data_IF_632229424807
#
_entry.id   IF_632229424807
#
_cell.length_a   1.000
_cell.length_b   1.000
_cell.length_c   1.000
_cell.angle_alpha   90.00
_cell.angle_beta   90.00
_cell.angle_gamma   90.00
#
_symmetry.space_group_name_H-M   'P 1'
#
loop_
_entity.id
_entity.type
_entity.pdbx_description
1 polymer ?
#
# COMPACT_ATOMS: atom_id res chain seq x y z
N UNK A 1 30.86 6.72 79.26
CA UNK A 1 30.09 7.27 78.55
C UNK A 1 29.11 6.17 77.40
N UNK A 2 27.95 6.67 77.39
CA UNK A 2 26.85 5.72 76.74
C UNK A 2 26.63 5.44 75.04
N UNK A 3 26.57 4.10 74.95
CA UNK A 3 26.11 4.08 73.49
C UNK A 3 24.69 4.03 73.35
N UNK A 4 24.13 4.91 72.85
CA UNK A 4 23.05 4.96 71.95
C UNK A 4 22.34 3.68 71.07
N UNK A 5 21.52 3.07 71.42
CA UNK A 5 21.07 2.12 70.57
C UNK A 5 20.25 2.91 69.21
N UNK A 6 20.31 2.67 68.30
CA UNK A 6 19.28 2.81 66.96
C UNK A 6 19.39 2.05 66.70
N UNK A 7 17.97 1.79 66.22
CA UNK A 7 16.84 0.46 65.67
C UNK A 7 16.91 0.83 64.35
N UNK A 8 16.72 -0.77 63.93
CA UNK A 8 16.70 -1.26 62.49
C UNK A 8 15.68 -0.56 61.50
N UNK A 9 15.55 -0.34 60.88
CA UNK A 9 14.32 0.23 59.06
C UNK A 9 15.06 -0.67 58.38
N UNK A 10 14.83 -1.59 58.23
CA UNK A 10 15.39 -3.13 56.49
C UNK A 10 14.12 -2.03 55.57
N UNK A 11 14.78 -1.23 54.52
CA UNK A 11 13.95 -0.73 53.49
C UNK A 11 14.31 -1.59 52.33
N UNK A 12 13.73 -2.50 52.02
CA UNK A 12 13.91 -3.48 51.02
C UNK A 12 13.80 -2.71 49.82
N UNK A 13 15.38 -3.14 49.44
CA UNK A 13 15.44 -2.40 47.67
C UNK A 13 14.96 -3.61 47.08
N UNK A 14 13.73 -3.44 46.29
CA UNK A 14 13.21 -4.57 45.56
C UNK A 14 14.52 -3.71 43.98
N UNK A 15 15.01 -5.23 43.58
CA UNK A 15 16.02 -4.50 42.85
C UNK A 15 14.69 -4.59 41.24
N UNK A 16 14.10 -3.45 40.67
CA UNK A 16 13.30 -3.79 39.56
C UNK A 16 14.40 -4.35 38.65
N UNK A 17 14.44 -5.15 38.46
CA UNK A 17 15.38 -5.91 37.06
C UNK A 17 14.67 -5.41 35.66
N UNK A 18 15.49 -4.39 34.99
CA UNK A 18 14.62 -3.93 33.87
C UNK A 18 15.12 -5.36 32.98
N UNK A 19 13.95 -6.21 32.80
CA UNK A 19 13.93 -7.24 31.57
C UNK A 19 14.31 -6.52 30.29
N UNK A 20 15.43 -6.48 29.56
CA UNK A 20 15.52 -6.06 28.63
C UNK A 20 14.97 -7.37 27.46
N UNK A 21 13.61 -6.95 27.61
CA UNK A 21 12.96 -7.92 26.14
C UNK A 21 14.09 -7.56 24.68
N UNK A 22 14.20 -8.34 23.75
CA UNK A 22 14.59 -8.34 23.07
C UNK A 22 13.73 -8.41 22.17
N UNK A 23 13.56 -7.74 21.06
CA UNK A 23 12.51 -7.70 19.89
C UNK A 23 12.51 -8.83 19.45
N UNK A 24 11.51 -9.63 19.27
CA UNK A 24 11.43 -11.28 18.97
C UNK A 24 11.25 -10.78 17.48
N UNK A 25 12.91 -11.02 16.80
CA UNK A 25 12.28 -11.15 14.96
C UNK A 25 11.29 -12.41 15.18
N UNK A 26 10.28 -12.63 13.99
CA UNK A 26 9.73 -13.75 13.97
C UNK A 26 10.70 -14.86 13.23
N UNK A 27 10.30 -15.91 14.41
CA UNK A 27 11.47 -16.84 13.73
C UNK A 27 11.33 -17.26 12.52
N UNK A 28 12.60 -17.21 11.70
CA UNK A 28 12.79 -17.90 10.04
C UNK A 28 11.48 -19.18 9.86
N UNK A 29 10.80 -19.09 9.33
CA UNK A 29 9.99 -19.89 8.62
C UNK A 29 10.87 -21.15 8.62
N UNK A 30 10.73 -21.92 8.83
CA UNK A 30 11.87 -23.27 8.51
C UNK A 30 11.61 -23.70 7.46
N UNK A 31 12.80 -23.54 6.35
CA UNK A 31 13.03 -24.14 5.29
C UNK A 31 12.35 -25.13 4.74
N UNK A 32 12.49 -26.22 5.70
CA UNK A 32 12.11 -27.38 5.61
C UNK A 32 10.20 -27.90 5.09
N UNK A 33 9.71 -26.72 5.84
CA UNK A 33 8.33 -26.68 6.33
C UNK A 33 7.84 -26.24 4.95
N UNK A 34 8.42 -25.14 4.12
CA UNK A 34 8.50 -24.52 2.73
C UNK A 34 7.90 -25.69 1.47
N UNK A 35 7.09 -25.94 1.21
CA UNK A 35 6.10 -26.95 0.03
C UNK A 35 6.85 -26.59 -1.04
N UNK A 36 7.66 -27.30 -1.65
CA UNK A 36 8.58 -26.79 -2.81
C UNK A 36 7.42 -26.27 -4.28
N UNK A 37 7.91 -25.39 -4.71
CA UNK A 37 7.02 -24.93 -5.67
C UNK A 37 6.45 -25.91 -6.33
N UNK A 38 5.33 -25.49 -7.05
CA UNK A 38 4.35 -26.57 -7.87
C UNK A 38 5.64 -26.66 -9.13
N UNK A 39 5.19 -27.75 -9.87
CA UNK A 39 6.02 -27.74 -11.03
C UNK A 39 5.85 -27.13 -12.11
N UNK A 40 6.49 -26.30 -12.37
CA UNK A 40 6.05 -25.46 -13.67
C UNK A 40 5.07 -26.20 -14.83
N UNK A 41 4.05 -25.62 -15.10
CA UNK A 41 3.06 -26.50 -16.27
C UNK A 41 3.87 -26.51 -17.29
N UNK A 42 3.47 -27.16 -18.39
CA UNK A 42 4.01 -26.98 -19.77
C UNK A 42 3.38 -25.69 -20.48
N UNK A 43 4.48 -25.08 -21.23
CA UNK A 43 4.09 -23.94 -21.77
C UNK A 43 3.10 -24.21 -22.35
N UNK A 44 1.97 -23.28 -23.18
CA UNK A 44 0.57 -23.31 -23.88
C UNK A 44 1.16 -22.23 -24.73
N UNK A 45 0.96 -22.43 -26.28
CA UNK A 45 1.08 -21.55 -27.25
C UNK A 45 -0.60 -21.03 -26.99
N UNK A 46 -0.98 -19.70 -27.19
CA UNK A 46 -2.35 -18.95 -27.31
C UNK A 46 -3.13 -20.01 -28.25
N UNK A 47 -2.91 -20.42 -29.09
CA UNK A 47 -3.49 -21.40 -30.10
C UNK A 47 -4.07 -22.86 -29.61
N UNK A 48 -3.07 -23.64 -28.62
CA UNK A 48 -3.48 -24.66 -27.60
C UNK A 48 -4.32 -24.05 -26.17
N UNK A 49 -4.04 -22.77 -25.95
CA UNK A 49 -4.72 -22.50 -25.20
C UNK A 49 -6.51 -22.42 -25.26
N UNK A 50 -6.25 -21.19 -26.46
CA UNK A 50 -8.15 -21.43 -27.20
C UNK A 50 -8.71 -22.93 -27.62
N UNK A 51 -8.37 -24.08 -27.86
CA UNK A 51 -8.52 -24.98 -27.81
C UNK A 51 -9.10 -25.81 -26.74
N UNK A 52 -8.74 -25.59 -25.53
CA UNK A 52 -8.84 -26.16 -24.29
C UNK A 52 -10.53 -25.81 -23.90
N UNK A 53 -10.96 -26.71 -23.15
CA UNK A 53 -12.85 -26.59 -23.05
C UNK A 53 -12.50 -25.28 -21.71
N UNK A 54 -13.89 -24.56 -21.82
CA UNK A 54 -13.79 -23.87 -20.31
C UNK A 54 -12.89 -23.98 -18.61
N UNK A 55 -13.36 -25.37 -18.50
CA UNK A 55 -12.41 -25.93 -17.24
C UNK A 55 -11.26 -26.48 -17.22
N UNK A 56 -10.94 -26.92 -18.18
CA UNK A 56 -9.27 -27.33 -18.78
C UNK A 56 -8.36 -26.04 -18.42
N UNK A 57 -8.75 -24.83 -19.20
CA UNK A 57 -8.78 -23.47 -19.20
C UNK A 57 -8.41 -22.91 -18.12
N UNK A 58 -9.62 -22.94 -16.90
CA UNK A 58 -9.52 -22.48 -15.72
C UNK A 58 -8.44 -23.18 -14.63
N UNK A 59 -8.37 -24.73 -15.19
CA UNK A 59 -7.29 -25.46 -14.39
C UNK A 59 -6.01 -24.98 -14.47
N UNK A 60 -5.87 -24.93 -16.16
CA UNK A 60 -4.27 -24.34 -16.75
C UNK A 60 -3.83 -23.04 -16.10
N UNK A 61 -4.77 -22.07 -16.12
CA UNK A 61 -4.64 -20.74 -15.62
C UNK A 61 -3.99 -20.87 -14.25
N UNK A 62 -4.99 -21.65 -13.35
CA UNK A 62 -4.74 -21.49 -11.83
C UNK A 62 -3.23 -22.31 -11.71
N UNK A 63 -3.18 -23.37 -12.38
CA UNK A 63 -1.64 -23.99 -12.29
C UNK A 63 -0.50 -23.19 -12.82
N UNK A 64 -0.50 -22.23 -13.88
CA UNK A 64 0.08 -21.43 -14.12
C UNK A 64 0.33 -20.14 -12.84
N UNK A 65 -0.72 -19.44 -12.85
CA UNK A 65 -0.86 -18.41 -12.04
C UNK A 65 -0.39 -19.01 -10.30
N UNK A 66 -0.58 -20.28 -9.89
CA UNK A 66 0.16 -21.21 -8.70
C UNK A 66 2.14 -20.99 -9.06
N UNK A 67 2.13 -21.79 -9.74
CA UNK A 67 3.69 -21.48 -9.93
C UNK A 67 4.45 -20.44 -10.03
N UNK A 68 3.49 -19.30 -11.23
CA UNK A 68 4.53 -18.19 -11.25
C UNK A 68 4.48 -17.04 -9.91
N UNK A 69 3.43 -17.58 -8.86
CA UNK A 69 3.48 -17.16 -7.58
C UNK A 69 4.30 -17.16 -6.49
N UNK A 70 4.83 -18.52 -7.01
CA UNK A 70 5.92 -19.34 -5.91
C UNK A 70 7.18 -18.83 -6.18
N UNK A 71 7.53 -18.56 -7.62
CA UNK A 71 8.88 -18.31 -8.55
C UNK A 71 9.40 -16.99 -8.56
N UNK A 72 8.14 -16.14 -9.30
CA UNK A 72 8.48 -14.99 -9.65
C UNK A 72 7.97 -13.53 -9.10
N UNK A 73 6.34 -14.28 -8.21
CA UNK A 73 5.93 -12.75 -7.47
C UNK A 73 6.67 -12.54 -5.94
N UNK A 74 6.33 -11.11 -5.52
CA UNK A 74 6.71 -11.11 -4.46
C UNK A 74 7.55 -9.82 -4.63
N UNK A 75 7.68 -9.46 -3.21
CA UNK A 75 8.53 -7.94 -3.28
C UNK A 75 10.25 -7.90 -3.29
N UNK A 76 10.76 -7.34 -3.68
CA UNK A 76 12.39 -7.53 -3.58
C UNK A 76 12.84 -5.76 -2.94
N UNK A 77 13.25 -5.87 -2.02
CA UNK A 77 13.62 -4.68 -1.48
C UNK A 77 15.19 -4.77 -1.48
N UNK A 78 15.99 -3.61 -2.40
CA UNK A 78 17.79 -4.25 -2.20
C UNK A 78 17.79 -2.76 -1.34
N UNK A 79 16.96 -1.60 -1.39
CA UNK A 79 17.68 -0.47 -0.20
C UNK A 79 16.66 -0.11 0.08
N UNK A 80 16.62 0.72 1.57
CA UNK A 80 15.73 1.57 2.01
C UNK A 80 16.40 2.68 2.52
N UNK A 81 15.97 3.90 2.74
CA UNK A 81 15.80 5.45 2.70
C UNK A 81 15.15 5.99 3.91
N UNK A 82 15.60 6.37 4.95
CA UNK A 82 14.62 7.00 5.56
C UNK A 82 14.78 8.53 5.38
N UNK A 83 13.31 9.35 6.12
CA UNK A 83 13.79 10.60 6.14
C UNK A 83 13.13 11.36 5.19
N UNK A 84 11.84 10.64 3.53
CA UNK A 84 11.90 11.38 2.59
C UNK A 84 10.81 11.82 2.95
N UNK A 85 11.17 13.55 2.37
CA UNK A 85 10.01 14.18 2.18
C UNK A 85 8.72 13.97 1.29
N UNK A 86 9.20 13.55 0.17
CA UNK A 86 8.18 13.73 -1.63
C UNK A 86 9.03 12.68 -2.55
N UNK A 87 7.90 12.05 -3.12
CA UNK A 87 8.48 11.20 -4.45
C UNK A 87 7.72 12.00 -5.55
N UNK A 88 8.19 11.21 -6.58
CA UNK A 88 7.80 11.51 -7.72
C UNK A 88 7.32 10.48 -8.19
N UNK A 89 6.05 10.73 -8.51
CA UNK A 89 5.35 9.37 -9.53
C UNK A 89 5.30 9.72 -11.45
N UNK A 90 6.00 8.60 -11.70
CA UNK A 90 6.11 8.57 -13.13
C UNK A 90 5.34 8.30 -14.31
N UNK A 91 4.56 7.54 -13.18
CA UNK A 91 3.10 7.09 -13.66
C UNK A 91 1.52 7.07 -12.40
N UNK A 92 0.67 7.19 -12.99
CA UNK A 92 -0.82 7.24 -12.78
C UNK A 92 -1.66 6.31 -12.76
N UNK A 93 -1.93 5.25 -11.95
CA UNK A 93 -2.81 4.06 -12.55
C UNK A 93 -4.13 4.93 -12.77
N UNK A 94 -4.55 5.14 -13.85
CA UNK A 94 -5.65 5.41 -14.85
C UNK A 94 -7.05 5.27 -14.49
N UNK A 95 -8.03 5.50 -14.38
CA UNK A 95 -9.24 5.78 -13.82
C UNK A 95 -9.91 4.45 -14.28
N UNK A 96 -10.40 3.65 -13.49
CA UNK A 96 -11.02 2.15 -14.08
C UNK A 96 -12.59 2.63 -13.85
N UNK A 97 -13.23 1.82 -15.03
CA UNK A 97 -14.43 1.62 -15.09
C UNK A 97 -14.84 0.16 -15.66
N UNK A 98 -16.32 -0.68 -15.83
CA UNK A 98 -16.32 -1.49 -15.61
C UNK A 98 -16.07 -1.86 -17.09
N UNK A 99 -15.45 -1.66 -17.79
CA UNK A 99 -14.97 -2.05 -19.42
C UNK A 99 -13.59 -2.37 -19.15
N UNK A 100 -12.98 -1.57 -18.62
CA UNK A 100 -11.34 -2.07 -18.10
C UNK A 100 -11.60 -3.91 -17.16
N UNK A 101 -12.26 -3.85 -16.44
CA UNK A 101 -12.61 -4.74 -15.07
C UNK A 101 -13.02 -5.80 -16.11
N UNK A 102 -13.95 -5.81 -17.19
CA UNK A 102 -14.56 -6.63 -17.78
C UNK A 102 -13.07 -7.22 -18.77
N UNK A 103 -12.49 -6.34 -19.26
CA UNK A 103 -11.27 -6.65 -20.53
C UNK A 103 -10.54 -7.43 -20.19
N UNK A 104 -10.37 -8.92 -20.74
CA UNK A 104 -8.95 -10.06 -20.52
C UNK A 104 -7.98 -9.66 -20.93
N UNK A 105 -7.74 -8.34 -21.76
CA UNK A 105 -6.74 -7.88 -21.92
C UNK A 105 -5.77 -6.33 -21.52
N UNK A 106 -7.19 -6.22 -20.07
CA UNK A 106 -6.65 -4.70 -19.69
C UNK A 106 -5.29 -4.80 -19.22
N UNK A 107 -4.50 -3.68 -19.06
CA UNK A 107 -3.24 -3.99 -18.88
C UNK A 107 -2.77 -3.94 -17.26
N UNK A 108 -3.88 -2.77 -16.67
CA UNK A 108 -3.68 -2.48 -15.62
C UNK A 108 -4.33 -3.95 -14.36
N UNK A 109 -4.99 -5.11 -15.13
CA UNK A 109 -5.59 -6.21 -14.14
C UNK A 109 -4.87 -6.63 -13.20
N UNK A 110 -3.82 -6.77 -13.01
CA UNK A 110 -2.89 -7.22 -11.91
C UNK A 110 -2.95 -6.16 -10.72
N UNK A 111 -3.60 -4.90 -10.66
CA UNK A 111 -4.19 -3.59 -9.74
C UNK A 111 -5.66 -3.53 -9.64
N UNK A 112 -6.24 -4.09 -10.36
CA UNK A 112 -7.49 -3.99 -10.34
C UNK A 112 -8.72 -3.13 -8.80
N UNK A 113 -8.02 -3.60 -8.42
CA UNK A 113 -8.13 -2.84 -6.58
C UNK A 113 -7.40 -1.77 -6.41
N UNK A 114 -6.32 -1.39 -6.89
CA UNK A 114 -5.52 -0.69 -6.79
C UNK A 114 -6.50 1.04 -6.88
N UNK A 115 -6.24 2.18 -5.83
CA UNK A 115 -6.72 3.01 -6.29
C UNK A 115 -6.27 4.05 -7.26
N UNK A 116 -7.07 5.00 -7.93
CA UNK A 116 -6.76 5.10 -9.32
C UNK A 116 -6.91 6.97 -9.07
N UNK A 117 -6.26 7.54 -10.50
CA UNK A 117 -6.46 9.03 -10.74
C UNK A 117 -5.97 9.92 -9.43
N UNK A 118 -6.66 10.87 -8.27
CA UNK A 118 -6.34 11.07 -7.47
C UNK A 118 -6.37 10.58 -6.30
N UNK A 119 -7.04 9.46 -6.25
CA UNK A 119 -7.16 8.65 -5.00
C UNK A 119 -5.78 7.97 -5.40
N UNK A 120 -5.01 7.68 -6.19
CA UNK A 120 -3.91 6.72 -6.62
C UNK A 120 -2.84 7.85 -5.41
N UNK A 121 -2.95 8.95 -6.26
CA UNK A 121 -1.88 10.24 -5.56
C UNK A 121 -1.95 10.67 -4.24
N UNK A 122 -3.60 10.62 -3.50
CA UNK A 122 -3.87 10.88 -2.56
C UNK A 122 -3.51 9.58 -1.19
N UNK A 123 -2.99 8.98 -2.13
CA UNK A 123 -2.70 7.64 -1.25
C UNK A 123 -1.48 8.09 -0.40
N UNK A 124 -0.83 8.49 -1.02
CA UNK A 124 0.77 8.62 -1.18
C UNK A 124 1.11 10.07 -0.15
N UNK A 125 0.13 10.60 -0.08
CA UNK A 125 -0.21 11.86 0.85
C UNK A 125 -0.55 11.74 2.37
N UNK A 126 -1.78 10.42 2.23
CA UNK A 126 -2.60 10.18 3.16
C UNK A 126 -2.03 8.72 4.19
N UNK A 127 -2.70 9.05 5.39
CA UNK A 127 -1.33 7.94 6.66
C UNK A 127 -2.00 6.18 6.03
N UNK A 128 -0.98 5.58 6.55
CA UNK A 128 -0.96 4.40 7.04
C UNK A 128 -1.44 3.72 8.45
N UNK A 129 -2.82 3.24 8.56
CA UNK A 129 -3.24 3.21 9.74
C UNK A 129 -3.28 1.54 10.52
N UNK A 130 -2.11 2.01 11.11
CA UNK A 130 -1.72 0.24 12.09
C UNK A 130 -1.13 0.41 12.97
N UNK A 131 -1.42 -0.76 14.20
CA UNK A 131 0.00 -0.35 15.34
C UNK A 131 0.71 -0.54 15.08
N UNK A 132 1.83 0.09 15.58
CA UNK A 132 3.22 -0.18 15.49
C UNK A 132 3.89 -1.72 15.42
N UNK A 133 3.25 -2.17 16.16
CA UNK A 133 3.87 -3.50 16.60
C UNK A 133 3.52 -4.68 15.66
N UNK A 134 2.40 -4.21 14.33
CA UNK A 134 1.56 -4.51 13.29
C UNK A 134 2.29 -4.53 12.64
N UNK A 135 3.05 -3.17 12.10
CA UNK A 135 3.39 -2.69 10.90
C UNK A 135 4.97 -3.30 10.46
N UNK A 136 4.77 -4.75 10.11
CA UNK A 136 5.69 -5.29 9.40
C UNK A 136 5.72 -5.34 7.55
N UNK A 137 6.87 -6.05 7.13
CA UNK A 137 6.65 -5.86 5.42
C UNK A 137 5.29 -6.61 4.80
N UNK A 138 4.92 -7.85 5.75
CA UNK A 138 4.23 -8.90 5.53
C UNK A 138 2.46 -8.42 5.37
N UNK A 139 2.74 -7.13 6.56
CA UNK A 139 1.28 -6.57 7.47
C UNK A 139 1.30 -5.63 7.65
N UNK A 140 0.25 -4.99 6.42
CA UNK A 140 0.08 -3.07 6.20
C UNK A 140 -1.40 -2.88 6.33
N UNK A 141 -1.20 -1.41 6.87
CA UNK A 141 -2.43 -0.74 7.56
C UNK A 141 -3.43 -0.69 6.52
N UNK A 142 -4.19 0.17 6.77
CA UNK A 142 -5.59 0.94 5.91
C UNK A 142 -4.59 2.28 5.56
N UNK A 143 -5.09 3.02 4.39
CA UNK A 143 -4.72 4.48 4.48
C UNK A 143 -5.79 4.95 4.24
N UNK A 144 -5.68 6.25 5.09
CA UNK A 144 -7.02 7.10 5.21
C UNK A 144 -5.99 8.41 4.93
N UNK A 145 -7.17 9.61 5.10
CA UNK A 145 -6.71 10.97 5.10
C UNK A 145 -7.12 11.15 6.46
N UNK A 146 -7.67 10.88 7.02
CA UNK A 146 -7.98 11.24 8.37
C UNK A 146 -7.16 10.87 9.48
N UNK A 147 -6.78 11.42 10.67
CA UNK A 147 -6.19 10.81 11.54
C UNK A 147 -6.70 10.14 12.73
N UNK A 148 -6.43 8.91 12.95
CA UNK A 148 -7.56 8.35 14.31
C UNK A 148 -6.35 8.73 15.75
N UNK A 149 -7.44 9.59 16.08
CA UNK A 149 -6.59 10.44 17.41
C UNK A 149 -6.67 9.61 18.38
N UNK A 150 -7.70 8.25 18.86
CA UNK A 150 -7.28 7.47 19.93
C UNK A 150 -6.40 6.63 19.78
N UNK A 151 -5.38 6.60 18.71
CA UNK A 151 -4.34 5.77 18.81
C UNK A 151 -3.31 6.18 18.28
N UNK A 152 -2.11 7.06 19.17
CA UNK A 152 -1.15 7.75 18.81
C UNK A 152 -0.18 7.47 18.13
N UNK A 153 0.25 5.87 18.25
CA UNK A 153 1.11 4.89 17.69
C UNK A 153 0.58 4.16 16.73
N UNK A 154 -0.78 4.34 15.95
CA UNK A 154 -1.12 4.02 14.72
C UNK A 154 -1.17 4.44 13.41
N UNK A 155 -0.81 5.87 13.48
CA UNK A 155 -0.93 6.78 12.25
C UNK A 155 0.63 7.03 11.51
N UNK A 156 0.85 6.29 10.69
CA UNK A 156 1.72 6.01 9.87
C UNK A 156 2.06 7.95 8.67
N UNK A 157 2.56 8.77 8.73
CA UNK A 157 2.40 10.00 7.58
C UNK A 157 2.43 9.52 6.46
N UNK A 158 2.12 9.88 5.63
CA UNK A 158 2.44 9.90 3.94
C UNK A 158 3.61 11.07 3.78
N UNK A 159 3.69 11.56 2.32
CA UNK A 159 4.67 11.93 2.14
C UNK A 159 4.05 13.34 2.47
N UNK A 160 5.13 14.85 2.12
CA UNK A 160 4.42 16.02 2.30
C UNK A 160 4.20 16.40 0.95
N UNK A 161 4.72 15.94 0.32
CA UNK A 161 3.98 16.60 -1.13
C UNK A 161 4.21 15.10 -2.17
N UNK A 162 3.62 15.11 -3.08
CA UNK A 162 3.82 13.98 -4.57
C UNK A 162 3.86 15.11 -5.51
N UNK A 163 4.86 14.72 -6.34
CA UNK A 163 5.23 15.04 -7.87
C UNK A 163 4.57 13.97 -8.45
N UNK A 164 3.85 14.51 -9.86
CA UNK A 164 3.09 13.73 -10.92
C UNK A 164 3.58 14.49 -12.05
N UNK A 165 4.20 13.30 -13.27
CA UNK A 165 4.68 13.88 -14.25
C UNK A 165 3.39 13.46 -15.49
N UNK A 166 2.68 14.81 -15.58
CA UNK A 166 1.32 14.56 -16.78
C UNK A 166 1.51 14.16 -18.19
N UNK A 167 0.64 12.70 -17.94
CA UNK A 167 1.35 11.96 -19.50
C UNK A 167 1.01 12.98 -20.86
N UNK A 168 -0.44 13.94 -20.48
CA UNK A 168 -0.62 14.47 -21.48
C UNK A 168 -0.03 15.50 -22.47
N UNK A 169 1.07 16.23 -21.29
CA UNK A 169 1.68 17.37 -21.61
C UNK A 169 2.93 17.22 -20.90
N UNK A 170 3.15 16.31 -20.46
CA UNK A 170 4.82 16.47 -19.86
C UNK A 170 5.09 17.01 -18.81
N UNK A 171 4.33 17.98 -18.15
CA UNK A 171 4.55 18.78 -17.14
C UNK A 171 4.76 18.48 -16.08
N UNK A 172 5.39 19.05 -14.68
CA UNK A 172 5.80 18.14 -13.32
C UNK A 172 4.62 19.18 -12.63
N UNK A 173 3.90 18.42 -11.93
CA UNK A 173 2.95 18.91 -11.11
C UNK A 173 3.20 18.69 -9.79
N UNK A 174 2.98 19.13 -9.06
CA UNK A 174 3.10 19.05 -7.80
C UNK A 174 1.70 19.02 -6.86
N UNK A 175 1.77 17.73 -5.79
CA UNK A 175 0.41 17.67 -5.17
C UNK A 175 0.15 17.75 -3.64
N UNK A 176 -0.30 18.26 -2.91
CA UNK A 176 -0.37 18.52 -1.43
C UNK A 176 -2.17 18.03 -0.97
N UNK A 177 -1.46 17.62 0.26
CA UNK A 177 -3.19 17.26 1.21
C UNK A 177 -2.83 18.34 2.15
N UNK A 178 -4.58 18.62 1.98
CA UNK A 178 -5.11 19.59 3.19
C UNK A 178 -6.24 19.67 3.69
N UNK A 179 -6.51 19.77 4.64
CA UNK A 179 -8.23 19.80 5.36
C UNK A 179 -8.06 21.45 5.11
N UNK A 180 -9.79 21.60 4.23
CA UNK A 180 -10.07 22.65 4.13
C UNK A 180 -11.72 23.37 4.58
N UNK A 181 -11.70 24.35 4.90
CA UNK A 181 -13.12 24.57 5.34
C UNK A 181 -14.02 24.78 3.84
N UNK A 182 -15.37 23.57 4.20
CA UNK A 182 -15.89 23.95 3.03
C UNK A 182 -17.86 24.05 3.27
N UNK A 183 -17.21 24.46 4.58
CA UNK A 183 -18.74 24.96 5.26
C UNK A 183 -19.04 25.45 6.56
N UNK A 184 -20.27 24.94 7.13
CA UNK A 184 -20.09 25.33 8.63
C UNK A 184 -21.40 24.28 9.36
N UNK A 185 -21.66 23.86 10.07
CA UNK A 185 -22.26 23.12 10.95
C UNK A 185 -23.83 23.70 11.30
N UNK A 186 -24.98 23.51 11.24
CA UNK A 186 -26.19 24.00 11.39
C UNK A 186 -26.42 24.12 12.86
N UNK A 187 -25.64 25.62 12.58
CA UNK A 187 -26.71 26.17 14.36
C UNK A 187 -27.92 25.70 15.04
N UNK A 188 -28.74 25.28 14.58
CA UNK A 188 -30.35 24.81 14.96
C UNK A 188 -30.46 23.07 14.86
N UNK A 189 -29.13 22.30 14.55
CA UNK A 189 -29.08 21.19 15.31
C UNK A 189 -28.64 20.67 16.41
N UNK A 190 -29.85 20.09 16.97
CA UNK A 190 -29.85 19.57 18.43
C UNK A 190 -28.36 19.28 19.13
N UNK A 191 -27.66 18.40 18.20
CA UNK A 191 -26.17 18.30 18.88
C UNK A 191 -25.13 19.12 18.69
N UNK A 192 -25.11 20.20 17.62
CA UNK A 192 -24.70 21.62 17.83
C UNK A 192 -24.75 22.37 18.46
N UNK A 193 -26.34 22.73 18.97
CA UNK A 193 -26.41 23.52 19.96
C UNK A 193 -25.96 23.17 21.02
N UNK A 194 -26.34 21.54 22.10
CA UNK A 194 -25.97 21.22 22.65
C UNK A 194 -24.04 21.30 22.81
N UNK A 195 -23.23 21.09 21.65
CA UNK A 195 -22.01 21.31 21.95
C UNK A 195 -21.23 22.90 22.22
N UNK A 196 -22.18 23.68 21.74
CA UNK A 196 -22.03 25.03 21.77
C UNK A 196 -22.37 25.70 23.35
N UNK A 197 -23.49 25.28 23.12
CA UNK A 197 -23.85 25.34 25.15
C UNK A 197 -22.84 24.87 26.20
N UNK A 198 -21.62 23.57 25.81
CA UNK A 198 -21.12 23.32 26.28
C UNK A 198 -19.59 24.11 26.59
N UNK A 199 -19.25 24.79 25.27
CA UNK A 199 -17.99 25.37 24.78
C UNK A 199 -18.92 26.54 23.81
N UNK A 200 -18.35 27.35 23.95
CA UNK A 200 -19.09 28.70 22.91
C UNK A 200 -17.73 28.89 21.72
N UNK A 201 -16.88 28.41 22.05
CA UNK A 201 -15.44 28.68 20.89
C UNK A 201 -16.01 27.08 20.03
N UNK A 202 -16.75 26.42 20.23
CA UNK A 202 -17.12 24.97 19.60
C UNK A 202 -16.38 24.87 17.81
N UNK A 203 -15.87 24.35 17.39
CA UNK A 203 -15.60 24.94 16.08
C UNK A 203 -16.63 24.56 15.27
N UNK A 204 -17.43 25.28 14.35
CA UNK A 204 -18.36 24.86 13.63
C UNK A 204 -18.42 24.27 12.13
N UNK A 205 -16.82 24.86 11.63
CA UNK A 205 -16.65 24.86 10.19
C UNK A 205 -16.48 22.81 10.23
N UNK A 206 -16.87 22.78 8.76
CA UNK A 206 -17.22 21.49 7.95
C UNK A 206 -15.72 21.20 7.58
N UNK A 207 -14.77 20.49 7.78
CA UNK A 207 -13.39 20.70 7.15
C UNK A 207 -13.36 19.45 6.25
N UNK A 208 -13.02 19.23 4.98
CA UNK A 208 -12.84 18.58 4.48
C UNK A 208 -11.47 18.31 3.23
N UNK A 209 -11.24 17.06 3.09
CA UNK A 209 -9.55 16.65 3.20
C UNK A 209 -9.59 17.34 1.18
N UNK A 210 -8.42 18.24 0.71
CA UNK A 210 -8.55 18.38 -0.79
C UNK A 210 -7.27 18.42 -0.98
N UNK A 211 -7.09 17.61 -2.06
CA UNK A 211 -5.80 17.69 -2.61
C UNK A 211 -5.73 19.24 -4.12
N UNK A 212 -4.64 19.76 -3.32
CA UNK A 212 -3.95 20.47 -3.91
C UNK A 212 -2.63 20.42 -5.06
N UNK A 213 -3.16 21.11 -6.06
CA UNK A 213 -2.28 20.97 -7.49
C UNK A 213 -1.23 22.23 -7.64
N UNK A 214 -0.35 22.34 -7.71
CA UNK A 214 0.52 23.37 -8.61
C UNK A 214 1.95 22.89 -9.33
N UNK A 215 2.21 23.88 -10.14
CA UNK A 215 3.76 23.27 -10.95
C UNK A 215 4.75 23.14 -9.69
N UNK A 216 4.96 22.27 -10.51
CA UNK A 216 6.25 21.34 -9.20
C UNK A 216 7.84 21.98 -9.48
N UNK A 217 8.67 22.99 -8.30
CA UNK A 217 9.50 23.21 -8.35
C UNK A 217 10.72 22.18 -8.62
N UNK A 218 11.47 22.97 -9.32
CA UNK A 218 13.36 22.30 -9.56
C UNK A 218 13.84 22.35 -8.55
N UNK A 219 14.78 21.38 -8.21
CA UNK A 219 14.88 20.31 -9.18
C UNK A 219 13.89 19.22 -8.97
N UNK A 220 13.87 18.37 -9.49
CA UNK A 220 13.57 16.99 -9.91
C UNK A 220 13.46 16.49 -8.31
N UNK A 221 12.53 15.56 -7.71
CA UNK A 221 12.68 14.60 -6.82
C UNK A 221 13.98 13.47 -7.30
N UNK A 222 14.54 13.57 -6.01
CA UNK A 222 15.64 12.54 -6.25
C UNK A 222 14.61 11.11 -6.10
N UNK A 223 13.91 10.67 -5.86
CA UNK A 223 12.94 9.24 -5.80
C UNK A 223 11.67 8.96 -6.69
N UNK A 224 11.86 8.18 -7.71
CA UNK A 224 10.61 7.92 -8.30
C UNK A 224 9.84 6.76 -7.98
N UNK A 225 8.29 6.19 -8.43
CA UNK A 225 7.57 5.61 -8.10
C UNK A 225 7.22 4.89 -9.51
N UNK A 226 7.02 4.24 -10.33
CA UNK A 226 6.32 3.98 -11.44
C UNK A 226 5.95 2.27 -11.29
N UNK A 227 5.29 2.16 -12.84
CA UNK A 227 4.62 0.63 -12.58
C UNK A 227 5.04 0.01 -14.19
N UNK A 228 5.22 -1.20 -14.70
CA UNK A 228 4.85 -1.71 -15.61
C UNK A 228 3.44 -2.71 -15.85
N UNK A 229 2.73 -2.83 -16.12
CA UNK A 229 1.61 -3.70 -16.25
C UNK A 229 2.17 -4.58 -17.93
N UNK A 230 2.11 -6.04 -17.37
CA UNK A 230 2.45 -6.52 -18.83
C UNK A 230 1.08 -7.23 -19.81
N UNK A 231 1.12 -7.50 -20.16
CA UNK A 231 0.35 -8.15 -21.52
C UNK A 231 0.83 -9.05 -22.12
N UNK A 232 1.07 -10.40 -21.42
CA UNK A 232 1.56 -11.76 -22.50
C UNK A 232 0.46 -12.28 -22.65
N UNK A 233 0.54 -12.29 -24.23
CA UNK A 233 -0.88 -13.30 -24.73
C UNK A 233 -1.10 -14.48 -24.19
N UNK A 234 0.17 -15.46 -23.73
CA UNK A 234 -0.04 -16.65 -23.35
C UNK A 234 -0.63 -16.81 -21.89
N UNK A 235 0.10 -15.64 -21.47
CA UNK A 235 -0.53 -15.88 -20.01
C UNK A 235 -2.00 -15.41 -20.20
N UNK A 236 -2.53 -14.39 -20.79
CA UNK A 236 -3.78 -13.53 -21.19
C UNK A 236 -4.76 -15.00 -21.95
N UNK A 237 -4.14 -15.63 -22.66
CA UNK A 237 -4.97 -16.34 -23.08
C UNK A 237 -5.43 -17.74 -22.16
N UNK A 238 -4.50 -17.40 -20.53
CA UNK A 238 -4.96 -18.05 -19.53
C UNK A 238 -5.87 -17.77 -18.42
N UNK A 239 -6.50 -16.39 -18.58
CA UNK A 239 -6.75 -15.18 -18.02
C UNK A 239 -6.36 -14.71 -16.80
N UNK A 240 -4.38 -15.19 -17.01
CA UNK A 240 -3.23 -14.83 -15.69
C UNK A 240 -3.50 -13.00 -16.67
N UNK A 241 -2.88 -12.60 -15.50
CA UNK A 241 -2.31 -10.99 -15.53
C UNK A 241 -0.78 -10.75 -14.59
N UNK A 242 0.10 -10.03 -15.14
CA UNK A 242 0.45 -9.46 -14.32
C UNK A 242 1.23 -8.29 -14.35
N UNK A 243 1.78 -7.69 -13.60
CA UNK A 243 2.31 -5.78 -13.47
C UNK A 243 3.41 -5.60 -12.08
N UNK A 244 4.64 -5.47 -12.46
CA UNK A 244 5.65 -4.55 -11.49
C UNK A 244 5.79 -3.45 -11.21
N UNK A 245 6.00 -2.97 -9.79
CA UNK A 245 5.79 -1.79 -9.12
C UNK A 245 7.69 -1.92 -8.98
N UNK A 246 8.27 -0.55 -9.51
CA UNK A 246 9.38 0.02 -9.41
C UNK A 246 9.26 1.32 -8.32
N UNK A 247 10.21 1.48 -7.36
CA UNK A 247 10.68 2.24 -6.70
C UNK A 247 12.53 3.09 -7.12
N UNK A 248 12.83 4.10 -7.44
CA UNK A 248 13.77 4.37 -8.32
C UNK A 248 14.76 5.38 -7.54
N UNK A 249 15.78 5.42 -7.62
CA UNK A 249 17.18 6.14 -7.41
C UNK A 249 17.28 7.57 -8.79
N UNK A 250 16.29 8.52 -9.18
CA UNK A 250 16.54 9.43 -10.22
C UNK A 250 17.55 9.46 -10.81
N UNK A 251 18.31 9.87 -9.70
CA UNK A 251 19.72 10.75 -9.83
C UNK A 251 21.16 9.58 -10.19
N UNK A 252 21.15 8.46 -9.98
CA UNK A 252 21.83 7.44 -10.20
C UNK A 252 21.18 6.34 -11.14
N UNK A 253 19.97 6.64 -11.43
CA UNK A 253 19.16 5.47 -12.35
C UNK A 253 19.50 3.99 -12.11
N UNK A 254 18.99 4.14 -10.25
CA UNK A 254 19.13 2.61 -9.75
C UNK A 254 18.14 2.05 -9.31
N UNK A 255 17.74 0.97 -9.48
CA UNK A 255 15.72 0.21 -8.57
C UNK A 255 16.26 -0.34 -7.09
N UNK A 256 15.47 0.49 -6.85
CA UNK A 256 15.75 0.54 -5.08
C UNK A 256 14.79 -0.41 -4.29
N UNK A 257 14.03 -1.08 -5.09
CA UNK A 257 13.13 -2.18 -5.08
C UNK A 257 11.88 -2.28 -5.95
N UNK A 258 11.33 -3.61 -6.19
CA UNK A 258 10.03 -3.60 -6.84
C UNK A 258 9.18 -5.10 -6.12
N UNK A 259 7.94 -4.95 -6.94
CA UNK A 259 6.85 -5.41 -6.62
C UNK A 259 6.51 -6.09 -7.78
N UNK A 260 6.32 -7.52 -8.23
CA UNK A 260 5.70 -8.06 -9.26
C UNK A 260 4.58 -8.77 -8.26
N UNK A 261 3.46 -8.60 -9.02
CA UNK A 261 2.14 -9.39 -8.91
C UNK A 261 1.30 -9.88 -9.60
N UNK A 262 0.86 -10.91 -9.50
CA UNK A 262 0.47 -11.89 -10.49
C UNK A 262 -1.47 -12.50 -10.07
N UNK A 263 -2.42 -11.70 -11.08
CA UNK A 263 -3.70 -12.69 -10.63
C UNK A 263 -4.00 -13.44 -11.96
N UNK A 264 -5.37 -14.17 -11.40
CA UNK A 264 -6.00 -15.46 -12.27
C UNK A 264 -7.52 -15.08 -12.13
N UNK A 265 -8.49 -14.86 -13.07
CA UNK A 265 -9.79 -15.10 -13.37
C UNK A 265 -10.45 -16.08 -12.59
N UNK A 266 -11.32 -15.68 -11.77
CA UNK A 266 -11.67 -16.32 -10.95
C UNK A 266 -13.20 -17.39 -11.77
N UNK A 267 -13.61 -16.52 -12.66
CA UNK A 267 -13.89 -18.03 -13.88
C UNK A 267 -13.91 -16.91 -15.09
N UNK A 268 -13.58 -17.89 -16.23
CA UNK A 268 -13.49 -16.91 -17.37
C UNK A 268 -14.48 -17.51 -18.18
N UNK A 269 -15.26 -16.42 -18.78
CA UNK A 269 -16.26 -16.36 -20.04
C UNK A 269 -17.73 -14.90 -19.66
N UNK A 270 -18.45 -15.32 -20.38
CA UNK A 270 -19.70 -14.69 -20.56
C UNK A 270 -20.44 -14.33 -19.31
N UNK A 271 -20.40 -14.95 -18.26
CA UNK A 271 -21.23 -13.96 -17.52
C UNK A 271 -20.44 -13.61 -16.28
N UNK A 272 -19.18 -13.29 -15.67
CA UNK A 272 -18.16 -12.93 -14.93
C UNK A 272 -18.12 -11.24 -15.50
N UNK A 273 -18.82 -9.93 -15.38
CA UNK A 273 -18.33 -8.41 -16.02
C UNK A 273 -17.49 -7.60 -14.95
N UNK A 274 -17.17 -8.56 -14.19
CA UNK A 274 -16.07 -8.23 -13.15
C UNK A 274 -14.87 -8.97 -13.01
N UNK A 275 -14.31 -9.82 -14.17
CA UNK A 275 -13.28 -10.89 -14.50
C UNK A 275 -11.69 -10.26 -13.58
N UNK A 276 -11.73 -9.03 -13.13
CA UNK A 276 -10.83 -9.06 -12.79
C UNK A 276 -10.82 -8.52 -10.90
N UNK A 277 -12.13 -7.96 -10.98
CA UNK A 277 -12.31 -7.64 -9.23
C UNK A 277 -12.48 -9.09 -8.17
N UNK A 278 -12.77 -10.07 -8.93
CA UNK A 278 -12.84 -11.82 -8.48
C UNK A 278 -12.00 -12.39 -8.49
N UNK A 279 -10.58 -12.10 -9.28
CA UNK A 279 -9.52 -12.56 -9.31
C UNK A 279 -8.85 -12.44 -8.21
N UNK A 280 -8.40 -14.13 -8.40
CA UNK A 280 -7.20 -14.41 -7.24
C UNK A 280 -5.57 -13.83 -7.42
N UNK A 281 -5.45 -13.33 -5.92
CA UNK A 281 -4.26 -12.12 -6.52
C UNK A 281 -2.75 -12.46 -5.89
N UNK A 282 -2.02 -12.68 -5.92
CA UNK A 282 -0.38 -13.35 -4.94
C UNK A 282 0.58 -11.92 -5.20
N UNK A 283 1.61 -11.42 -4.31
CA UNK A 283 1.97 -12.22 -3.24
C UNK A 283 0.85 -12.58 -2.01
N UNK A 284 0.03 -11.29 -1.71
CA UNK A 284 -0.81 -11.28 -0.77
C UNK A 284 -2.18 -11.86 -1.42
N UNK A 285 -2.55 -12.62 -0.44
CA UNK A 285 -4.34 -13.60 -0.91
C UNK A 285 -5.65 -12.98 -1.31
N UNK A 286 -6.77 -13.53 -1.36
CA UNK A 286 -7.88 -12.64 -1.80
C UNK A 286 -7.96 -11.39 -0.97
N UNK A 287 -7.64 -10.60 -2.14
CA UNK A 287 -8.68 -9.20 -1.72
C UNK A 287 -7.69 -7.72 -0.58
N UNK A 288 -6.31 -7.68 -0.73
CA UNK A 288 -6.24 -6.93 0.11
C UNK A 288 -5.42 -6.02 -0.57
N UNK A 289 -6.19 -4.26 -0.25
CA UNK A 289 -5.32 -3.21 -0.79
C UNK A 289 -5.58 -2.51 -1.78
N UNK A 290 -5.88 -1.23 -1.56
CA UNK A 290 -6.34 -0.43 -2.91
C UNK A 290 -5.12 1.16 -2.83
N UNK A 291 -3.59 0.72 -2.20
CA UNK A 291 -2.98 1.01 -2.44
C UNK A 291 -1.38 0.26 -2.05
N UNK A 292 -1.15 -0.56 -2.86
CA UNK A 292 -0.04 -1.21 -2.83
C UNK A 292 1.50 -0.82 -3.29
N UNK A 293 1.42 0.29 -4.27
CA UNK A 293 1.77 0.55 -5.03
C UNK A 293 2.34 1.78 -3.91
N UNK A 294 2.05 2.35 -2.87
CA UNK A 294 2.43 3.15 -1.44
C UNK A 294 2.73 2.36 -0.60
N UNK A 295 2.66 1.34 -0.36
CA UNK A 295 2.77 0.16 0.70
C UNK A 295 4.43 0.15 0.27
N UNK A 296 4.55 -0.79 -0.74
CA UNK A 296 5.79 -0.63 -1.06
C UNK A 296 7.19 0.28 -0.94
N UNK A 297 6.39 1.49 -1.78
CA UNK A 297 7.45 2.39 -1.52
C UNK A 297 7.55 3.02 -0.10
N UNK A 298 6.79 2.80 1.03
CA UNK A 298 6.90 3.37 2.24
C UNK A 298 8.16 2.18 2.99
N UNK A 299 8.39 1.09 2.58
CA UNK A 299 9.46 0.14 2.89
C UNK A 299 10.40 0.06 2.18
N UNK A 300 10.74 1.45 1.10
CA UNK A 300 11.92 1.47 0.43
C UNK A 300 12.25 3.16 0.74
N UNK A 301 11.71 4.26 0.97
CA UNK A 301 11.37 5.07 0.96
C UNK A 301 9.98 5.57 2.50
N UNK A 302 11.37 5.83 3.38
CA UNK A 302 10.36 5.87 4.54
C UNK A 302 10.12 7.29 4.65
N UNK A 303 8.90 7.95 4.82
CA UNK A 303 8.29 9.02 4.73
C UNK A 303 9.17 9.67 6.05
N UNK A 304 9.00 11.15 6.19
CA UNK A 304 9.54 11.71 7.60
C UNK A 304 8.92 12.15 8.04
N UNK A 305 8.80 11.85 9.43
CA UNK A 305 8.12 11.78 10.82
C UNK A 305 7.52 13.44 10.55
N UNK A 306 6.17 13.62 10.52
CA UNK A 306 5.87 14.80 10.45
C UNK A 306 6.24 16.03 11.74
N UNK A 307 6.18 15.03 13.12
CA UNK A 307 6.07 15.42 14.26
C UNK A 307 7.27 15.68 14.91
N UNK A 308 8.58 15.68 14.03
CA UNK A 308 9.73 15.82 14.75
C UNK A 308 10.61 17.06 13.99
#
# INVERSE_FOLDING_TARGET
MMRPIILIAAVLLAACSASKAKPSFDPAVDPSTVRPPPPAPKPLTVTEAEKLTPGDKIQAGRALWRHKCATEAGEKIYKTVPGVEGVLLLKVRPNVGDRELSDPNWPGAAFAHEYSGEAYITSFLAYEHIRKEHRSGQRRGSISTGRIDECEDCNFPGYRWVDVIDEKDGKRWRYTGSDKVVGQKDKTAFNVQLELSKNPNYDMNIYRWTLDKKPAPDPAPRYGVTFEDHVVPEDRALGVASSTIKVLNLQINEVMGEMTRYVVAGTIGKYNPTLWLTAYVCPYGKGQGGAESRKLTDQILVPIDQEK
#
